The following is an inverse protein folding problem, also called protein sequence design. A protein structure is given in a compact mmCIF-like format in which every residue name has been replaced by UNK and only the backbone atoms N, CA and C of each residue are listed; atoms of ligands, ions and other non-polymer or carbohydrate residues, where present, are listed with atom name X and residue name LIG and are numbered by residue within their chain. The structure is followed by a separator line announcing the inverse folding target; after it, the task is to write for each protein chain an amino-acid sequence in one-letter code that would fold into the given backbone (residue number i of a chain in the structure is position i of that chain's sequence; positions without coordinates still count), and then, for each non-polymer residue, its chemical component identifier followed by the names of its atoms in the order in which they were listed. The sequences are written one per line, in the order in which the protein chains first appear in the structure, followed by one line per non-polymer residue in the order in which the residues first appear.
data_IF_174460793106
#
_entry.id   IF_174460793106
#
_cell.length_a   1.000
_cell.length_b   1.000
_cell.length_c   1.000
_cell.angle_alpha   90.00
_cell.angle_beta   90.00
_cell.angle_gamma   90.00
#
_symmetry.space_group_name_H-M   'P 1'
#
loop_
_entity.id
_entity.type
_entity.pdbx_description
1 polymer ?
#
# COMPACT_ATOMS: atom_id res chain seq x y z
N UNK A 1 -7.58 -18.71 -1.92
CA UNK A 1 -6.61 -17.37 -1.84
C UNK A 1 -5.84 -16.57 -2.33
N UNK A 2 -5.66 -15.48 -2.54
CA UNK A 2 -4.25 -14.90 -3.02
C UNK A 2 -3.33 -15.26 -1.82
N UNK A 3 -2.42 -15.34 -2.57
CA UNK A 3 -1.05 -14.91 -1.40
C UNK A 3 -0.70 -12.87 -1.80
N UNK A 4 -0.68 -12.62 -0.61
CA UNK A 4 -0.42 -11.30 -0.03
C UNK A 4 1.16 -10.99 0.32
N UNK A 5 1.83 -10.73 -0.28
CA UNK A 5 2.91 -9.75 -0.56
C UNK A 5 3.20 -8.39 -0.22
N UNK A 6 4.03 -8.23 0.81
CA UNK A 6 4.20 -7.11 0.86
C UNK A 6 6.00 -7.04 0.50
N UNK A 7 5.94 -5.62 -0.73
CA UNK A 7 7.35 -5.69 -0.94
C UNK A 7 8.22 -4.99 -0.15
N UNK A 8 9.90 -5.30 -0.07
CA UNK A 8 10.72 -4.47 0.85
C UNK A 8 10.17 -2.57 0.58
N UNK A 9 9.87 -2.06 -0.45
CA UNK A 9 9.84 -0.95 -0.70
C UNK A 9 8.47 -0.29 0.31
N UNK A 10 7.36 -1.39 0.46
CA UNK A 10 6.18 -0.83 1.04
C UNK A 10 6.60 -1.26 2.26
N UNK A 11 7.44 -2.41 2.92
CA UNK A 11 7.75 -2.25 4.59
C UNK A 11 8.26 -1.00 5.02
N UNK A 12 9.47 -0.49 4.09
CA UNK A 12 10.27 0.59 4.42
C UNK A 12 9.27 1.47 4.56
N UNK A 13 8.41 1.86 3.71
CA UNK A 13 7.11 3.05 3.62
C UNK A 13 6.82 3.05 4.84
N UNK A 14 6.25 1.69 5.54
CA UNK A 14 5.65 1.06 6.71
C UNK A 14 6.58 1.94 7.85
N UNK A 15 7.72 1.23 7.93
CA UNK A 15 9.10 1.99 8.69
C UNK A 15 8.91 3.94 9.21
N UNK A 16 8.81 4.32 8.08
CA UNK A 16 8.82 5.55 7.57
C UNK A 16 7.75 6.24 8.70
N UNK A 17 6.58 5.60 7.89
CA UNK A 17 5.30 6.35 8.62
C UNK A 17 5.61 5.87 10.15
N UNK A 18 5.92 4.53 10.39
CA UNK A 18 5.70 4.51 11.89
C UNK A 18 6.73 5.66 12.85
N UNK A 19 8.12 5.69 12.23
CA UNK A 19 8.86 6.49 12.95
C UNK A 19 8.99 8.09 12.60
N UNK A 20 7.89 8.63 11.71
CA UNK A 20 7.70 9.81 11.89
C UNK A 20 6.79 9.80 13.38
N UNK A 21 5.75 9.47 13.18
CA UNK A 21 4.93 9.62 14.49
C UNK A 21 5.76 9.07 15.58
N UNK A 22 6.25 8.18 15.63
CA UNK A 22 6.83 7.74 17.17
C UNK A 22 7.68 8.51 17.96
N UNK A 23 8.22 10.04 17.07
CA UNK A 23 8.74 10.78 17.80
C UNK A 23 8.19 11.65 18.77
N UNK A 24 6.41 11.90 18.49
CA UNK A 24 5.72 12.45 19.52
C UNK A 24 4.17 11.68 19.61
N UNK A 25 4.56 10.36 19.20
CA UNK A 25 2.73 10.02 19.66
C UNK A 25 3.26 8.18 19.39
N UNK A 26 4.44 7.46 19.98
CA UNK A 26 4.56 6.09 19.74
C UNK A 26 3.44 5.01 19.84
N UNK A 27 2.14 5.56 20.82
CA UNK A 27 1.46 4.52 20.87
C UNK A 27 0.17 4.86 19.51
N UNK A 28 0.37 5.78 19.05
CA UNK A 28 -0.51 5.99 17.72
C UNK A 28 0.04 5.49 16.62
N UNK A 29 1.70 5.75 16.35
CA UNK A 29 2.17 5.12 16.01
C UNK A 29 2.02 3.32 15.32
N UNK A 30 2.01 3.25 16.79
CA UNK A 30 2.12 1.35 16.81
C UNK A 30 0.83 0.97 16.07
N UNK A 31 -0.40 1.92 16.35
CA UNK A 31 -1.88 1.53 15.92
C UNK A 31 -1.89 1.85 14.64
N UNK A 32 -1.51 2.89 13.87
CA UNK A 32 -1.35 3.42 12.41
C UNK A 32 -1.09 2.12 11.60
N UNK A 33 0.40 1.96 12.02
CA UNK A 33 1.29 0.64 11.10
C UNK A 33 0.57 -0.46 11.38
N UNK A 34 -0.06 -0.53 12.42
CA UNK A 34 -0.90 -1.74 12.47
C UNK A 34 -2.47 -2.30 11.78
N UNK A 35 -3.29 -0.74 11.47
CA UNK A 35 -4.08 -0.49 11.17
C UNK A 35 -3.80 -0.78 9.26
N UNK A 36 -2.83 -0.03 8.81
CA UNK A 36 -2.46 -0.17 7.53
C UNK A 36 -2.29 -1.45 7.34
N UNK A 37 -1.38 -2.17 7.90
CA UNK A 37 -0.78 -3.70 7.15
C UNK A 37 -2.80 -4.39 7.24
N UNK A 38 -3.57 -4.38 8.68
CA UNK A 38 -4.76 -4.67 8.21
C UNK A 38 -5.60 -4.44 7.56
N UNK A 39 -5.16 -3.26 6.71
CA UNK A 39 -6.64 -2.94 5.76
C UNK A 39 -6.30 -3.86 4.30
N UNK A 40 -4.60 -4.42 3.97
CA UNK A 40 -4.61 -5.23 3.00
C UNK A 40 -5.09 -6.74 2.93
N UNK A 41 -5.57 -6.69 4.37
CA UNK A 41 -6.07 -8.78 4.59
C UNK A 41 -6.73 -9.00 3.49
N UNK A 42 -7.93 -8.01 2.85
CA UNK A 42 -9.30 -8.46 2.85
C UNK A 42 -8.95 -8.88 1.03
N UNK A 43 -7.46 -8.26 0.40
CA UNK A 43 -7.29 -8.61 -0.76
C UNK A 43 -6.79 -10.15 -0.89
N UNK A 44 -6.66 -11.02 0.08
CA UNK A 44 -6.28 -12.39 0.21
C UNK A 44 -7.71 -13.23 -0.66
N UNK A 45 -8.94 -12.52 -0.33
CA UNK A 45 -10.11 -12.96 -0.62
C UNK A 45 -10.69 -12.16 -1.95
N UNK A 46 -10.91 -10.89 -1.57
CA UNK A 46 -11.18 -9.67 -2.99
C UNK A 46 -10.12 -9.31 -3.46
N UNK A 47 -9.22 -9.42 -4.24
CA UNK A 47 -7.94 -8.97 -5.00
C UNK A 47 -8.17 -7.97 -5.42
N UNK A 48 -9.49 -7.56 -6.14
CA UNK A 48 -9.87 -6.88 -6.93
C UNK A 48 -10.61 -5.72 -6.51
N UNK A 49 -10.68 -5.55 -5.12
CA UNK A 49 -11.70 -4.70 -4.54
C UNK A 49 -11.36 -3.36 -3.86
N UNK A 50 -9.80 -2.90 -4.52
CA UNK A 50 -9.45 -1.71 -4.06
C UNK A 50 -9.77 -1.23 -5.95
N UNK A 51 -9.65 0.25 -5.59
CA UNK A 51 -10.00 0.55 -6.99
C UNK A 51 -8.92 1.13 -7.86
N UNK A 52 -8.76 0.99 -9.11
CA UNK A 52 -8.16 1.20 -10.28
C UNK A 52 -7.47 2.47 -10.04
N UNK A 53 -5.70 2.55 -9.89
CA UNK A 53 -5.43 3.71 -9.60
C UNK A 53 -5.54 4.48 -10.88
N UNK A 54 -6.13 5.92 -10.74
CA UNK A 54 -6.61 6.67 -12.19
C UNK A 54 -5.02 6.80 -12.88
N UNK A 55 -4.27 7.08 -12.18
CA UNK A 55 -3.13 7.62 -12.46
C UNK A 55 -2.24 6.51 -13.97
N UNK A 56 -2.23 5.53 -13.30
CA UNK A 56 -1.57 4.26 -13.85
C UNK A 56 -2.48 3.90 -15.18
N UNK A 57 -3.79 3.82 -14.88
CA UNK A 57 -4.88 3.41 -15.54
C UNK A 57 -4.78 1.41 -16.22
N UNK A 58 -3.73 0.70 -15.27
CA UNK A 58 -4.00 0.00 -15.31
C UNK A 58 -4.86 -1.28 -14.50
N UNK A 59 -5.69 -1.94 -14.76
CA UNK A 59 -6.78 -2.63 -14.20
C UNK A 59 -6.26 -3.76 -13.28
N UNK A 60 -5.04 -3.62 -13.05
CA UNK A 60 -4.21 -5.26 -12.03
C UNK A 60 -3.76 -4.09 -11.25
N UNK A 61 -3.22 -2.89 -11.17
CA UNK A 61 -2.71 -1.78 -10.16
C UNK A 61 -3.68 -1.32 -9.97
N UNK A 62 -3.95 -1.35 -8.24
CA UNK A 62 -5.25 -0.97 -7.76
C UNK A 62 -4.62 -0.40 -6.02
N UNK A 63 -5.67 0.51 -5.10
CA UNK A 63 -4.95 0.64 -4.45
C UNK A 63 -6.07 0.91 -3.16
N UNK A 64 -5.92 0.47 -2.11
CA UNK A 64 -7.12 0.87 -0.81
C UNK A 64 -6.14 1.96 -0.04
N UNK A 65 -7.72 3.05 0.10
CA UNK A 65 -7.62 4.21 0.67
C UNK A 65 -7.89 4.07 2.32
N UNK A 66 -6.88 4.51 2.97
CA UNK A 66 -6.88 4.16 4.57
C UNK A 66 -6.81 5.57 5.25
N UNK A 67 -7.92 6.24 5.67
CA UNK A 67 -7.84 7.46 6.31
C UNK A 67 -6.86 8.56 4.96
N UNK A 68 -5.63 8.60 4.95
CA UNK A 68 -5.45 10.03 4.46
C UNK A 68 -4.16 9.19 3.77
N UNK A 69 -4.13 7.76 3.62
CA UNK A 69 -3.24 7.12 3.25
C UNK A 69 -3.13 6.24 2.26
N UNK A 70 -2.46 6.21 1.10
CA UNK A 70 -2.71 5.62 -0.21
C UNK A 70 -2.27 4.20 -0.15
N UNK A 71 -2.49 3.18 -0.15
CA UNK A 71 -1.96 1.75 -0.56
C UNK A 71 -1.53 1.01 -1.62
N UNK A 72 -1.20 1.30 -2.56
CA UNK A 72 -0.90 0.64 -3.61
C UNK A 72 -0.70 -0.71 -4.16
N UNK A 73 -1.13 -1.25 -4.92
CA UNK A 73 -1.02 -2.76 -5.07
C UNK A 73 -1.17 -3.44 -6.48
N UNK A 74 -0.78 -4.01 -6.60
CA UNK A 74 -0.54 -5.05 -8.31
C UNK A 74 -1.30 -6.34 -7.85
N UNK A 75 -2.57 -6.30 -8.80
CA UNK A 75 -2.92 -8.04 -8.36
C UNK A 75 -2.02 -8.57 -9.73
N UNK A 76 -1.88 -9.97 -9.23
CA UNK A 76 -1.62 -10.72 -10.11
C UNK A 76 -2.20 -12.13 -10.60
N UNK A 77 -3.55 -11.99 -10.96
CA UNK A 77 -4.13 -13.01 -11.17
C UNK A 77 -3.75 -14.71 -11.57
N UNK A 78 -2.56 -14.58 -12.88
CA UNK A 78 -2.26 -15.40 -13.27
C UNK A 78 -1.46 -16.48 -11.86
N UNK A 79 -1.08 -15.58 -10.76
CA UNK A 79 -0.87 -16.45 -10.00
C UNK A 79 -0.96 -16.46 -8.48
N UNK A 80 -1.89 -16.07 -8.39
CA UNK A 80 -3.13 -15.78 -7.31
C UNK A 80 -2.65 -15.04 -6.13
N UNK A 81 -1.95 -13.97 -6.90
CA UNK A 81 -0.90 -13.13 -5.96
C UNK A 81 -1.37 -11.81 -5.77
N UNK A 82 -1.16 -11.14 -4.69
CA UNK A 82 -1.19 -9.38 -4.61
C UNK A 82 0.40 -8.99 -3.67
N UNK A 83 0.69 -8.05 -4.76
CA UNK A 83 1.57 -7.22 -4.03
C UNK A 83 1.64 -5.91 -3.23
N UNK A 84 1.85 -5.58 -2.49
CA UNK A 84 1.52 -4.24 -1.89
C UNK A 84 2.72 -3.56 -1.92
N UNK A 85 2.75 -2.77 -2.98
CA UNK A 85 4.00 -2.00 -3.89
C UNK A 85 4.31 -0.81 -2.89
N UNK A 86 3.67 -0.15 -2.36
CA UNK A 86 4.03 1.27 -1.78
C UNK A 86 2.95 1.66 -0.83
N UNK A 87 3.37 2.76 0.01
CA UNK A 87 2.01 3.15 1.39
C UNK A 87 2.78 5.03 1.37
N UNK A 88 1.47 5.77 0.55
CA UNK A 88 2.25 6.81 1.14
C UNK A 88 1.17 8.16 1.50
N UNK A 89 1.31 8.87 2.46
CA UNK A 89 0.03 9.93 2.57
C UNK A 89 -0.54 10.53 1.28
N UNK A 90 -1.73 10.78 0.89
CA UNK A 90 -2.61 10.84 -0.12
C UNK A 90 -2.49 12.63 -0.53
N UNK A 91 -1.74 13.75 0.18
CA UNK A 91 -1.17 14.97 -0.30
C UNK A 91 0.25 14.48 -1.03
N UNK A 92 0.84 13.69 -0.64
CA UNK A 92 2.12 13.78 -2.04
C UNK A 92 1.54 13.44 -3.30
N UNK A 93 2.19 13.66 -3.79
CA UNK A 93 2.35 13.44 -5.83
C UNK A 93 2.69 12.07 -5.51
N UNK A 94 1.96 11.55 -6.72
CA UNK A 94 2.01 10.38 -7.43
C UNK A 94 3.01 10.01 -8.24
N UNK A 95 4.40 9.34 -7.94
CA UNK A 95 5.07 9.89 -9.12
C UNK A 95 6.36 8.70 -8.58
N UNK A 96 6.36 8.25 -7.62
CA UNK A 96 7.64 8.02 -6.96
C UNK A 96 7.48 6.23 -6.97
N UNK A 97 6.55 5.28 -7.69
CA UNK A 97 6.70 3.86 -7.80
C UNK A 97 7.91 3.00 -8.47
N UNK A 98 7.90 2.46 -7.73
CA UNK A 98 9.23 1.14 -7.64
C UNK A 98 8.85 0.96 -9.44
N UNK A 99 10.24 1.20 -10.05
CA UNK A 99 10.01 1.17 -11.66
C UNK A 99 9.67 2.15 -12.44
N UNK A 100 9.33 3.33 -11.79
CA UNK A 100 8.68 4.29 -12.63
C UNK A 100 9.27 5.76 -12.23
N UNK A 101 10.28 5.44 -11.02
CA UNK A 101 10.64 6.88 -10.43
C UNK A 101 11.38 7.50 -10.89
N UNK A 102 12.14 7.51 -12.04
CA UNK A 102 12.76 7.92 -12.97
C UNK A 102 12.26 8.64 -14.11
N UNK A 103 11.53 8.33 -14.08
CA UNK A 103 10.13 9.16 -15.89
C UNK A 103 10.38 10.17 -15.83
#
# INVERSE_FOLDING_TARGET
MAELVWTPRAYEDLEAIGAYYAQSAPGYAEVLVRKLMHATERLKTFPASGRVVLEIGDENMREIIHRNYRIIYMHLPEDDRVEVLTVFHSSRQFGALPGEADS
#
